data_IF_596636749861
#
_entry.id   IF_596636749861
#
_cell.length_a   1.000
_cell.length_b   1.000
_cell.length_c   1.000
_cell.angle_alpha   90.00
_cell.angle_beta   90.00
_cell.angle_gamma   90.00
#
_symmetry.space_group_name_H-M   'P 1'
#
loop_
_entity.id
_entity.type
_entity.pdbx_description
1 polymer ?
#
# COMPACT_ATOMS: atom_id res chain seq x y z
N UNK A 1 -10.83 -3.86 -20.73
CA UNK A 1 -10.52 -2.72 -20.05
C UNK A 1 -10.22 -3.17 -19.13
N UNK A 2 -9.48 -2.34 -18.51
CA UNK A 2 -8.24 -2.85 -16.67
C UNK A 2 -8.06 -1.56 -16.31
N UNK A 3 -7.78 -2.17 -14.75
CA UNK A 3 -7.40 -0.75 -14.24
C UNK A 3 -5.73 -1.08 -14.31
N UNK A 4 -5.11 0.06 -14.86
CA UNK A 4 -3.59 0.33 -14.64
C UNK A 4 -2.65 0.05 -13.77
N UNK A 5 -2.77 1.43 -13.38
CA UNK A 5 -2.58 2.30 -12.12
C UNK A 5 -3.39 2.70 -11.28
N UNK A 6 -3.15 2.89 -9.88
CA UNK A 6 -3.22 3.64 -8.84
C UNK A 6 -2.65 4.55 -8.62
N UNK A 7 -3.28 5.82 -7.94
CA UNK A 7 -1.67 6.91 -7.45
C UNK A 7 -2.30 7.46 -6.32
N UNK A 8 -1.15 7.81 -5.75
CA UNK A 8 -1.56 8.17 -4.08
C UNK A 8 -0.05 9.27 -4.25
N UNK A 9 -0.31 10.74 -3.07
CA UNK A 9 0.68 11.54 -2.57
C UNK A 9 1.50 11.38 -1.56
N UNK A 10 2.34 11.16 -1.50
CA UNK A 10 2.62 10.59 0.02
C UNK A 10 4.01 11.95 0.35
N UNK A 11 4.17 11.99 1.70
CA UNK A 11 4.92 13.05 1.88
C UNK A 11 6.23 12.57 2.31
N UNK A 12 6.88 11.48 2.38
CA UNK A 12 8.39 10.72 1.86
C UNK A 12 8.34 9.58 1.09
N UNK A 13 8.63 9.99 -0.17
CA UNK A 13 8.61 9.34 -1.33
C UNK A 13 9.93 8.50 -1.29
N UNK A 14 10.95 8.11 -0.75
CA UNK A 14 11.82 7.49 -0.28
C UNK A 14 11.59 6.47 0.57
N UNK A 15 10.95 7.14 2.03
CA UNK A 15 10.55 6.04 2.67
C UNK A 15 8.87 5.17 2.16
N UNK A 16 8.42 5.53 1.31
CA UNK A 16 7.15 5.06 0.82
C UNK A 16 7.64 3.72 -0.18
N UNK A 17 8.55 4.31 -1.12
CA UNK A 17 9.07 3.41 -2.10
C UNK A 17 9.83 2.11 -1.52
N UNK A 18 10.36 2.05 -0.32
CA UNK A 18 11.11 1.19 0.57
C UNK A 18 10.47 0.31 1.08
N UNK A 19 9.02 1.10 1.93
CA UNK A 19 8.24 -0.09 2.47
C UNK A 19 7.89 -0.61 1.36
N UNK A 20 7.56 -0.49 0.53
CA UNK A 20 6.71 -1.17 -0.49
C UNK A 20 7.47 -2.50 -1.30
N UNK A 21 8.57 -2.07 -1.52
CA UNK A 21 9.78 -3.26 -1.93
C UNK A 21 9.95 -4.12 -1.17
N UNK A 22 10.32 -3.36 0.63
CA UNK A 22 11.14 -4.47 1.30
C UNK A 22 9.78 -5.70 2.07
N UNK A 23 8.92 -5.17 1.90
CA UNK A 23 7.31 -5.75 2.58
C UNK A 23 6.89 -6.63 1.55
N UNK A 24 6.11 -6.09 0.39
CA UNK A 24 5.64 -6.84 -0.99
C UNK A 24 6.43 -7.12 -2.12
N UNK A 25 8.23 -6.69 -2.35
CA UNK A 25 8.84 -7.55 -3.36
C UNK A 25 8.31 -6.73 -4.75
N UNK A 26 7.42 -5.34 -4.32
CA UNK A 26 7.93 -4.54 -5.44
C UNK A 26 8.77 -3.69 -6.38
N UNK A 27 8.62 -3.89 -6.91
CA UNK A 27 9.86 -3.05 -8.20
C UNK A 27 9.21 -1.86 -8.37
N UNK A 28 10.64 -0.97 -7.51
CA UNK A 28 10.01 0.57 -8.32
C UNK A 28 11.06 0.95 -9.25
N UNK A 29 11.51 0.48 -10.57
CA UNK A 29 11.88 1.16 -11.48
C UNK A 29 12.59 2.68 -10.83
N UNK A 30 13.23 3.54 -11.64
CA UNK A 30 13.49 4.54 -11.48
C UNK A 30 12.88 6.07 -11.18
N UNK A 31 13.09 6.96 -9.98
CA UNK A 31 12.43 7.66 -10.15
C UNK A 31 12.60 8.56 -11.10
N UNK A 32 11.47 9.46 -11.38
CA UNK A 32 10.76 10.47 -11.95
C UNK A 32 10.82 11.83 -11.37
N UNK A 33 10.94 12.59 -12.31
CA UNK A 33 11.45 13.91 -11.95
C UNK A 33 11.06 15.14 -13.10
N UNK A 34 10.12 15.91 -12.72
CA UNK A 34 9.74 17.24 -13.53
C UNK A 34 10.48 18.02 -12.79
N UNK A 35 11.89 18.71 -13.48
CA UNK A 35 12.39 20.09 -12.79
C UNK A 35 11.91 21.01 -12.76
N UNK A 36 10.90 21.59 -13.87
CA UNK A 36 9.88 22.58 -13.96
C UNK A 36 9.04 22.65 -12.41
N UNK A 37 8.28 21.64 -12.55
CA UNK A 37 7.36 21.69 -11.36
C UNK A 37 7.20 20.77 -10.13
N UNK A 38 8.66 20.58 -9.95
CA UNK A 38 9.46 19.75 -8.51
C UNK A 38 9.04 18.21 -8.31
N UNK A 39 7.60 17.96 -9.51
CA UNK A 39 7.20 16.89 -8.96
C UNK A 39 7.94 15.59 -9.65
N UNK A 40 7.54 14.67 -8.48
CA UNK A 40 8.16 13.28 -8.55
C UNK A 40 7.38 12.34 -8.19
N UNK A 41 8.25 11.03 -9.22
CA UNK A 41 7.20 9.93 -8.54
C UNK A 41 7.88 8.85 -8.27
N UNK A 42 7.54 7.03 -8.29
CA UNK A 42 8.22 6.02 -8.66
C UNK A 42 6.72 5.11 -9.21
N UNK A 43 6.97 4.30 -10.20
CA UNK A 43 5.62 3.51 -10.10
C UNK A 43 6.51 2.23 -9.75
N UNK A 44 5.53 1.53 -8.84
CA UNK A 44 5.94 0.05 -7.89
C UNK A 44 4.93 -1.01 -8.86
N UNK A 45 5.71 -1.58 -9.43
CA UNK A 45 5.57 -2.91 -9.77
C UNK A 45 5.19 -4.23 -9.45
N UNK A 46 3.99 -4.56 -9.00
CA UNK A 46 3.66 -5.63 -8.75
C UNK A 46 3.84 -7.57 -9.21
N UNK A 47 4.00 -8.51 -8.49
CA UNK A 47 3.43 -9.60 -9.46
C UNK A 47 2.27 -10.06 -10.23
N UNK A 48 2.21 -9.74 -11.05
CA UNK A 48 1.06 -9.59 -12.05
C UNK A 48 1.27 -8.74 -13.07
N UNK A 49 1.65 -7.80 -12.85
CA UNK A 49 1.47 -6.20 -13.47
C UNK A 49 1.02 -5.55 -13.10
N UNK A 50 0.24 -5.58 -12.14
CA UNK A 50 -0.45 -4.46 -11.17
C UNK A 50 0.47 -2.99 -10.88
N UNK A 51 0.15 -2.02 -11.01
CA UNK A 51 1.34 -0.87 -10.49
C UNK A 51 0.54 0.39 -9.48
N UNK A 52 1.57 0.43 -8.77
CA UNK A 52 0.85 1.96 -7.64
C UNK A 52 2.03 2.91 -8.35
N UNK A 53 1.44 4.15 -8.63
CA UNK A 53 1.90 4.82 -8.67
C UNK A 53 2.41 6.07 -7.24
N UNK A 54 2.95 6.29 -6.52
CA UNK A 54 3.76 7.23 -5.61
C UNK A 54 4.14 8.73 -6.04
N UNK A 55 3.65 9.74 -5.12
CA UNK A 55 4.04 10.86 -6.04
C UNK A 55 4.41 11.82 -5.07
N UNK A 56 5.48 13.00 -4.78
CA UNK A 56 5.46 14.16 -4.57
C UNK A 56 5.33 15.23 -5.06
N UNK A 57 4.93 16.69 -4.82
CA UNK A 57 5.12 17.89 -5.19
C UNK A 57 5.40 18.79 -4.34
N UNK A 58 6.25 19.61 -4.01
CA UNK A 58 6.78 20.94 -3.24
C UNK A 58 6.13 21.21 -2.78
N UNK A 59 4.64 21.11 -2.92
CA UNK A 59 3.38 22.07 -2.05
C UNK A 59 2.49 21.60 -2.08
N UNK A 60 2.13 20.83 -1.18
CA UNK A 60 1.26 19.51 -0.56
C UNK A 60 0.14 20.47 0.87
N UNK A 61 -1.10 19.48 0.86
CA UNK A 61 -2.03 19.87 2.18
C UNK A 61 -1.96 18.16 2.81
N UNK A 62 -1.59 18.11 4.20
CA UNK A 62 -2.22 16.72 4.50
C UNK A 62 -4.05 17.17 4.96
N UNK A 63 -4.65 16.02 4.69
CA UNK A 63 -5.81 15.93 4.72
C UNK A 63 -6.54 14.61 5.84
N UNK A 64 -6.98 15.29 6.73
CA UNK A 64 -7.41 13.81 7.93
C UNK A 64 -8.20 12.58 7.13
N UNK A 65 -7.17 11.76 7.39
CA UNK A 65 -7.86 10.35 7.16
C UNK A 65 -8.47 9.06 7.40
N UNK A 66 -9.73 9.69 7.89
CA UNK A 66 -10.62 9.25 8.39
C UNK A 66 -11.09 7.80 8.26
N UNK A 67 -11.43 7.02 9.20
CA UNK A 67 -11.74 5.47 8.76
C UNK A 67 -13.27 5.36 7.74
N UNK A 68 -14.18 5.67 7.99
CA UNK A 68 -15.40 6.15 7.26
C UNK A 68 -15.79 7.42 6.51
N UNK A 69 -14.57 7.86 5.76
CA UNK A 69 -14.78 9.13 4.72
C UNK A 69 -15.31 8.61 3.30
N UNK A 70 -16.11 9.76 2.54
CA UNK A 70 -16.24 9.01 1.18
C UNK A 70 -14.33 9.16 0.57
N UNK A 71 -14.20 8.59 -0.74
CA UNK A 71 -13.37 8.38 -1.55
C UNK A 71 -12.59 7.05 -1.43
N UNK A 72 -11.10 6.94 -1.69
CA UNK A 72 -10.29 6.27 -1.61
C UNK A 72 -9.87 5.36 0.04
N UNK A 73 -10.17 4.33 -0.05
CA UNK A 73 -10.32 3.96 1.24
C UNK A 73 -8.67 3.25 1.81
N UNK A 74 -8.40 2.31 0.90
CA UNK A 74 -7.28 1.19 0.97
C UNK A 74 -7.03 0.86 -0.26
N UNK A 75 -6.26 0.16 -0.61
CA UNK A 75 -5.29 -0.77 -1.58
C UNK A 75 -5.23 -1.99 -0.51
N UNK A 76 -5.50 -3.13 -1.73
CA UNK A 76 -5.23 -4.52 -0.70
C UNK A 76 -4.16 -5.88 -1.33
N UNK A 77 -3.35 -5.78 -0.94
CA UNK A 77 -2.68 -6.79 -1.61
C UNK A 77 -2.42 -8.13 -1.61
N UNK A 78 -2.45 -9.41 -2.19
CA UNK A 78 -2.62 -10.53 -2.28
C UNK A 78 -1.05 -11.03 -1.56
N UNK A 79 -1.08 -11.26 -0.59
CA UNK A 79 0.34 -11.32 -0.40
C UNK A 79 0.68 -13.56 0.03
N UNK A 80 -0.36 -13.93 -0.34
CA UNK A 80 -0.06 -15.68 -0.42
C UNK A 80 -1.05 -16.24 0.31
N UNK A 81 -1.12 -17.06 0.61
CA UNK A 81 -2.23 -18.21 1.63
C UNK A 81 -2.16 -17.42 3.25
N UNK A 82 -3.12 -17.85 3.59
CA UNK A 82 -3.68 -17.24 5.28
C UNK A 82 -2.51 -17.07 5.92
N UNK A 83 -1.60 -18.22 6.43
CA UNK A 83 -0.17 -18.39 6.90
C UNK A 83 0.79 -16.95 6.48
N UNK A 84 0.67 -17.03 5.40
CA UNK A 84 1.31 -15.83 4.76
C UNK A 84 0.57 -14.04 5.04
N UNK A 85 -0.65 -14.00 5.54
CA UNK A 85 -1.12 -12.78 5.82
C UNK A 85 -0.58 -12.55 7.38
N UNK A 86 -0.55 -13.95 8.31
CA UNK A 86 -0.44 -14.09 9.85
C UNK A 86 0.71 -13.76 9.72
N UNK A 87 1.68 -14.01 8.92
CA UNK A 87 3.06 -14.03 9.36
C UNK A 87 3.59 -12.63 8.50
N UNK A 88 3.22 -12.18 8.26
CA UNK A 88 3.41 -10.77 7.22
C UNK A 88 3.12 -9.50 8.59
N UNK A 89 1.75 -10.00 8.65
CA UNK A 89 0.59 -9.59 9.93
C UNK A 89 2.01 -9.54 11.40
N UNK A 90 2.66 -10.14 11.84
CA UNK A 90 3.22 -10.33 12.86
C UNK A 90 4.73 -9.48 12.67
N UNK A 91 5.09 -9.73 11.55
CA UNK A 91 6.53 -8.80 11.10
C UNK A 91 6.42 -7.32 10.68
N UNK A 92 5.26 -6.70 10.13
CA UNK A 92 4.92 -5.51 10.53
C UNK A 92 4.57 -4.79 11.76
N UNK A 93 4.15 -5.64 12.42
CA UNK A 93 3.47 -5.43 13.64
C UNK A 93 4.85 -5.31 14.93
N UNK A 94 5.44 -6.20 14.68
CA UNK A 94 7.48 -6.10 15.60
C UNK A 94 8.20 -5.61 14.96
N UNK A 95 8.00 -4.58 13.81
CA UNK A 95 8.80 -3.30 13.14
C UNK A 95 8.31 -2.17 13.00
N UNK A 96 7.11 -2.29 14.28
CA UNK A 96 6.48 -0.83 15.06
C UNK A 96 5.23 -0.27 14.25
N UNK A 97 4.70 -0.87 13.26
CA UNK A 97 3.40 -0.58 12.00
C UNK A 97 2.22 -0.82 13.05
N UNK A 98 1.18 -0.40 12.75
CA UNK A 98 -0.05 -0.03 13.71
C UNK A 98 -0.84 -1.30 13.25
N UNK A 99 -1.41 -1.78 13.35
CA UNK A 99 -2.36 -3.41 12.68
C UNK A 99 -3.81 -2.50 12.99
N UNK A 100 -4.30 -2.29 12.19
CA UNK A 100 -6.03 -1.36 12.20
C UNK A 100 -6.49 -2.49 12.39
N UNK A 101 -6.70 -3.54 11.98
CA UNK A 101 -7.87 -5.06 11.94
C UNK A 101 -7.25 -6.24 12.15
N UNK A 102 -7.78 -7.33 12.17
CA UNK A 102 -7.40 -8.99 12.01
C UNK A 102 -5.74 -9.44 12.37
N UNK A 103 -5.09 -10.34 12.12
CA UNK A 103 -6.32 -10.95 10.71
C UNK A 103 -7.53 -11.63 11.28
N UNK A 104 -8.03 -11.58 10.64
CA UNK A 104 -10.00 -12.26 10.75
C UNK A 104 -10.41 -12.53 9.10
N UNK A 105 -11.34 -13.87 9.39
CA UNK A 105 -12.05 -13.71 8.05
C UNK A 105 -13.18 -12.48 8.05
N UNK A 106 -13.50 -12.05 6.96
CA UNK A 106 -14.52 -10.82 7.07
C UNK A 106 -15.70 -11.33 6.38
N UNK A 107 -16.92 -10.66 6.36
CA UNK A 107 -18.34 -11.61 5.69
C UNK A 107 -18.53 -12.01 4.82
N UNK A 108 -17.79 -11.27 3.73
CA UNK A 108 -17.32 -12.18 2.19
C UNK A 108 -16.48 -12.90 2.58
N UNK A 109 -16.04 -13.94 3.14
CA UNK A 109 -15.14 -14.81 2.97
C UNK A 109 -13.79 -14.30 2.28
N UNK A 110 -12.90 -13.36 3.11
CA UNK A 110 -11.90 -13.20 2.45
C UNK A 110 -11.13 -13.00 4.06
N UNK A 111 -10.03 -13.82 3.93
CA UNK A 111 -9.13 -13.94 5.09
C UNK A 111 -8.18 -12.59 5.08
N UNK A 112 -7.93 -11.75 5.62
CA UNK A 112 -7.59 -10.48 6.00
C UNK A 112 -6.59 -9.93 6.92
N UNK A 113 -6.22 -9.08 7.07
CA UNK A 113 -5.35 -8.12 8.02
C UNK A 113 -5.26 -6.50 7.38
N UNK A 114 -5.43 -5.49 8.26
CA UNK A 114 -4.95 -4.12 7.95
C UNK A 114 -3.40 -3.79 8.42
N UNK A 115 -2.74 -3.25 7.95
CA UNK A 115 -1.85 -2.36 8.13
C UNK A 115 -1.71 -1.05 7.90
N UNK A 116 -1.64 -0.07 9.35
CA UNK A 116 -1.39 1.28 8.50
C UNK A 116 -0.21 1.88 8.19
N UNK A 117 0.55 2.60 7.09
CA UNK A 117 1.58 2.82 7.00
C UNK A 117 1.85 3.86 7.65
N UNK A 118 3.43 4.45 7.30
CA UNK A 118 3.62 5.38 7.80
C UNK A 118 3.38 6.70 7.18
N UNK A 119 2.79 6.83 6.46
CA UNK A 119 1.93 7.63 5.62
C UNK A 119 0.12 7.98 6.30
N UNK A 120 0.02 7.33 7.12
CA UNK A 120 -1.60 7.07 7.59
C UNK A 120 -2.37 5.91 6.64
N UNK A 121 -1.98 5.63 5.46
CA UNK A 121 -3.10 4.87 4.78
C UNK A 121 -3.09 3.53 5.12
N UNK A 122 -4.20 2.67 4.94
CA UNK A 122 -4.47 1.76 4.88
C UNK A 122 -4.12 0.56 4.15
N UNK A 123 -3.63 -0.28 4.15
CA UNK A 123 -2.99 -1.38 3.39
C UNK A 123 -3.64 -2.36 4.13
N UNK A 124 -4.19 -3.05 3.08
CA UNK A 124 -5.22 -4.42 3.36
C UNK A 124 -4.30 -5.99 3.00
N UNK A 125 -3.71 -6.71 3.68
CA UNK A 125 -3.03 -7.88 3.39
C UNK A 125 -4.32 -9.23 3.02
N UNK A 126 -4.58 -9.78 1.60
CA UNK A 126 -5.10 -10.49 1.13
C UNK A 126 -4.92 -11.87 1.35
N UNK A 127 -5.07 -12.83 1.62
CA UNK A 127 -4.89 -14.07 1.10
C UNK A 127 -5.80 -14.24 -0.36
N UNK A 128 -5.32 -15.32 -0.68
CA UNK A 128 -5.35 -15.24 -2.23
C UNK A 128 -7.19 -16.37 -1.73
N UNK A 129 -8.15 -16.12 -2.58
CA UNK A 129 -8.99 -17.06 -2.39
C UNK A 129 -8.84 -18.38 -2.99
N UNK A 130 -9.52 -19.16 -2.09
CA UNK A 130 -9.10 -20.82 -2.30
C UNK A 130 -10.96 -20.98 -3.42
N UNK A 131 -10.17 -21.22 -4.46
CA UNK A 131 -10.81 -21.75 -5.65
C UNK A 131 -11.24 -23.16 -5.69
#
# INVERSE_FOLDING_TARGET
>A
MKIEHVAMYVNDLEASKNFFVKYFGADAGERYHNFRSGFTSYFLTFDGGSRLEIMKRPTMSDQPKGTYRTGFHHIAICVGNGDAVDAMTDRLRNDGYMIANGPRWTGDNLYTSVVVDHEGNEIELLAEPVK
#
